data_IF_610961342308
#
_entry.id   IF_610961342308
#
_cell.length_a   1.000
_cell.length_b   1.000
_cell.length_c   1.000
_cell.angle_alpha   90.00
_cell.angle_beta   90.00
_cell.angle_gamma   90.00
#
_symmetry.space_group_name_H-M   'P 1'
#
loop_
_entity.id
_entity.type
_entity.pdbx_description
1 polymer ?
#
# COMPACT_ATOMS: atom_id res chain seq x y z
N UNK A 1 -10.96 -14.33 -55.96
CA UNK A 1 -10.44 -12.88 -56.41
C UNK A 1 -11.56 -12.38 -55.83
N UNK A 2 -11.33 -11.64 -54.69
CA UNK A 2 -9.99 -11.26 -53.86
C UNK A 2 -10.01 -10.58 -52.41
N UNK A 3 -9.73 -10.75 -51.42
CA UNK A 3 -8.38 -10.77 -50.71
C UNK A 3 -9.00 -8.79 -50.48
N UNK A 4 -8.53 -8.40 -48.90
CA UNK A 4 -8.01 -7.26 -48.15
C UNK A 4 -8.67 -7.63 -47.20
N UNK A 5 -7.93 -8.17 -46.13
CA UNK A 5 -7.29 -7.07 -45.31
C UNK A 5 -7.56 -6.60 -44.20
N UNK A 6 -7.43 -6.65 -42.80
CA UNK A 6 -6.91 -6.80 -41.75
C UNK A 6 -6.34 -7.61 -40.83
N UNK A 7 -5.73 -8.63 -40.55
CA UNK A 7 -5.60 -9.04 -38.83
C UNK A 7 -4.81 -7.79 -38.18
N UNK A 8 -5.87 -6.88 -37.95
CA UNK A 8 -4.93 -6.32 -37.12
C UNK A 8 -3.99 -6.93 -35.60
N UNK A 9 -2.82 -6.58 -35.74
CA UNK A 9 -2.01 -7.49 -35.09
C UNK A 9 -2.01 -6.51 -33.97
N UNK A 10 -2.88 -7.01 -32.58
CA UNK A 10 -2.60 -6.63 -31.58
C UNK A 10 -1.10 -6.19 -31.03
N UNK A 11 -0.46 -5.63 -31.19
CA UNK A 11 1.26 -5.43 -30.07
C UNK A 11 0.73 -5.82 -28.70
N UNK A 12 1.56 -6.41 -28.03
CA UNK A 12 1.41 -7.11 -26.89
C UNK A 12 1.93 -6.05 -25.80
N UNK A 13 0.80 -4.84 -25.06
CA UNK A 13 1.10 -3.78 -24.27
C UNK A 13 2.24 -4.82 -23.25
N UNK A 14 3.20 -4.35 -23.53
CA UNK A 14 4.07 -4.74 -22.30
C UNK A 14 3.26 -4.10 -20.70
N UNK A 15 2.54 -5.03 -20.16
CA UNK A 15 2.25 -4.52 -18.87
C UNK A 15 3.22 -5.33 -17.80
N UNK A 16 3.68 -3.54 -17.46
CA UNK A 16 4.78 -3.64 -16.64
C UNK A 16 4.55 -4.32 -15.15
N UNK A 17 4.91 -5.37 -14.73
CA UNK A 17 4.31 -6.25 -14.02
C UNK A 17 4.21 -5.62 -12.83
N UNK A 18 3.02 -5.30 -12.53
CA UNK A 18 2.23 -4.75 -11.41
C UNK A 18 2.98 -5.70 -9.74
N UNK A 19 4.23 -4.96 -9.41
CA UNK A 19 4.95 -5.76 -8.58
C UNK A 19 3.93 -5.98 -7.07
N UNK A 20 3.42 -7.33 -7.16
CA UNK A 20 2.68 -7.63 -5.93
C UNK A 20 3.49 -7.29 -4.68
N UNK A 21 2.81 -6.46 -3.96
CA UNK A 21 3.08 -5.95 -2.74
C UNK A 21 3.43 -7.11 -2.00
N UNK A 22 4.53 -7.54 -1.14
CA UNK A 22 4.63 -9.02 -0.82
C UNK A 22 4.29 -8.45 1.21
N UNK A 23 3.81 -10.37 1.56
CA UNK A 23 3.01 -10.09 2.63
C UNK A 23 4.03 -9.31 3.88
N UNK A 24 5.24 -9.99 3.27
CA UNK A 24 6.58 -9.30 4.20
C UNK A 24 6.43 -7.19 4.41
N UNK A 25 6.52 -6.83 3.32
CA UNK A 25 5.89 -5.60 3.10
C UNK A 25 4.89 -5.19 4.37
N UNK A 26 3.54 -5.76 3.91
CA UNK A 26 2.39 -5.34 4.60
C UNK A 26 2.97 -6.04 6.05
N UNK A 27 3.34 -6.89 6.13
CA UNK A 27 3.27 -7.05 7.78
C UNK A 27 4.23 -6.26 8.45
N UNK A 28 5.54 -5.44 8.08
CA UNK A 28 5.96 -4.60 8.28
C UNK A 28 5.33 -2.98 8.75
N UNK A 29 4.85 -2.97 7.29
CA UNK A 29 3.46 -1.93 7.14
C UNK A 29 2.61 -1.71 8.94
N UNK A 30 2.01 -2.90 8.95
CA UNK A 30 1.49 -2.34 9.73
C UNK A 30 1.95 -2.54 11.47
N UNK A 31 3.09 -3.22 11.72
CA UNK A 31 4.14 -3.17 12.75
C UNK A 31 4.21 -1.43 13.18
N UNK A 32 4.74 -1.24 11.88
CA UNK A 32 4.83 0.43 11.75
C UNK A 32 3.79 1.57 12.60
N UNK A 33 3.04 0.83 11.47
CA UNK A 33 1.88 1.96 11.97
C UNK A 33 0.94 1.82 12.73
N UNK A 34 0.96 0.59 13.52
CA UNK A 34 0.23 0.80 15.12
C UNK A 34 1.39 1.14 16.34
N UNK A 35 2.49 1.26 15.71
CA UNK A 35 3.20 2.19 16.50
C UNK A 35 2.97 3.77 16.90
N UNK A 36 2.72 4.18 17.79
CA UNK A 36 2.03 6.03 18.44
C UNK A 36 3.05 6.34 17.96
N UNK A 37 4.63 5.72 18.32
CA UNK A 37 5.72 7.02 18.66
C UNK A 37 5.94 7.42 17.10
N UNK A 38 5.93 6.68 16.10
CA UNK A 38 6.39 6.65 14.80
C UNK A 38 5.59 7.46 13.88
N UNK A 39 6.06 8.78 13.13
CA UNK A 39 5.32 9.66 12.36
C UNK A 39 4.59 9.00 11.16
N UNK A 40 3.71 9.08 10.30
CA UNK A 40 3.27 8.70 9.32
C UNK A 40 4.02 8.85 7.90
N UNK A 41 4.69 9.94 8.53
CA UNK A 41 5.68 10.31 7.20
C UNK A 41 7.12 9.41 7.12
N UNK A 42 7.17 8.77 8.05
CA UNK A 42 8.45 7.94 8.64
C UNK A 42 7.48 6.03 8.45
N UNK A 43 6.53 5.88 8.15
CA UNK A 43 6.04 5.00 7.62
C UNK A 43 5.84 4.47 6.29
N UNK A 44 5.14 5.58 5.67
CA UNK A 44 5.31 5.77 4.02
C UNK A 44 6.89 6.01 3.17
N UNK A 45 7.72 6.38 4.23
CA UNK A 45 9.19 6.39 3.46
C UNK A 45 9.72 4.86 3.43
N UNK A 46 9.20 4.21 4.45
CA UNK A 46 10.13 2.93 4.88
C UNK A 46 9.43 1.64 3.49
N UNK A 47 7.94 1.71 3.91
CA UNK A 47 6.97 0.83 3.16
C UNK A 47 6.36 1.08 2.22
N UNK A 48 6.52 2.47 0.87
CA UNK A 48 6.72 2.91 0.00
C UNK A 48 4.89 3.15 -0.08
N UNK A 49 3.92 2.80 1.06
CA UNK A 49 2.67 3.01 1.14
C UNK A 49 2.14 4.38 1.39
N UNK A 50 1.23 4.92 0.43
CA UNK A 50 0.10 6.37 1.13
C UNK A 50 -0.26 5.85 2.10
N UNK A 51 -0.56 7.62 3.06
CA UNK A 51 -1.47 7.42 4.16
C UNK A 51 -2.48 6.76 4.00
N UNK A 52 -3.55 6.63 2.70
CA UNK A 52 -4.42 6.39 2.26
C UNK A 52 -4.42 4.76 2.14
N UNK A 53 -3.59 4.07 1.63
CA UNK A 53 -3.67 2.92 1.52
C UNK A 53 -3.05 1.97 3.14
N UNK A 54 -2.40 2.94 3.63
CA UNK A 54 -1.86 2.55 5.08
C UNK A 54 -3.42 2.47 6.31
N UNK A 55 -4.07 3.51 6.09
CA UNK A 55 -5.48 3.67 6.82
C UNK A 55 -6.53 2.58 6.09
N UNK A 56 -6.31 2.23 4.75
CA UNK A 56 -7.37 1.40 4.45
C UNK A 56 -7.41 0.49 4.94
N UNK A 57 -5.83 -0.08 5.14
CA UNK A 57 -5.58 -1.46 5.25
C UNK A 57 -5.27 -2.00 6.87
N UNK A 58 -5.21 -0.59 7.40
CA UNK A 58 -5.06 -1.04 8.98
C UNK A 58 -5.57 0.16 9.72
N UNK A 59 -6.29 1.28 9.37
CA UNK A 59 -7.48 1.69 10.17
C UNK A 59 -6.40 2.93 10.77
N UNK A 60 -7.35 3.61 11.23
CA UNK A 60 -6.97 4.97 12.04
C UNK A 60 -5.90 4.70 12.58
N UNK A 61 -4.17 5.27 12.50
CA UNK A 61 -3.51 5.29 13.45
C UNK A 61 -3.62 5.59 14.81
N UNK A 62 -3.24 4.70 15.98
CA UNK A 62 -3.51 5.31 17.30
C UNK A 62 -2.62 6.50 17.96
N UNK A 63 -2.94 7.30 18.43
CA UNK A 63 -2.36 8.54 18.93
C UNK A 63 -2.12 8.29 19.86
N UNK A 64 -0.81 8.60 20.56
CA UNK A 64 -0.17 8.62 22.15
C UNK A 64 -1.51 9.26 23.04
N UNK A 65 -2.29 9.89 22.72
CA UNK A 65 -3.80 10.63 23.44
C UNK A 65 -4.56 9.90 23.78
N UNK A 66 -4.67 8.71 22.98
CA UNK A 66 -6.16 7.77 23.13
C UNK A 66 -4.95 6.43 24.01
N UNK A 67 -3.60 6.13 24.11
CA UNK A 67 -3.17 5.60 25.01
C UNK A 67 -3.18 5.57 26.42
N UNK A 68 -2.81 6.81 26.84
CA UNK A 68 -2.74 7.45 28.12
C UNK A 68 -3.99 7.60 28.52
N UNK A 69 -5.21 7.66 28.03
CA UNK A 69 -6.28 7.66 27.80
C UNK A 69 -6.66 5.92 28.81
N UNK A 70 -5.90 4.78 28.73
CA UNK A 70 -6.65 3.59 29.04
C UNK A 70 -5.48 2.93 30.33
N UNK A 71 -4.66 3.83 30.45
CA UNK A 71 -3.39 3.19 31.08
C UNK A 71 -3.85 3.65 32.79
N UNK A 72 -4.86 4.99 32.76
CA UNK A 72 -4.72 5.62 33.88
C UNK A 72 -6.11 5.27 34.59
N UNK A 73 -7.13 4.22 34.53
CA UNK A 73 -8.31 3.58 35.01
C UNK A 73 -8.24 2.17 35.99
#
# INVERSE_FOLDING_TARGET
>A
MNDWVHEEEIEPVEEEPRQPMTLETIGKAGLLWADPALPPEYVVSVTGLSPRELRRLFGAKPSQEKIRAKVSH
#
